data_IF_257607622640
#
_entry.id   IF_257607622640
#
_cell.length_a   1.000
_cell.length_b   1.000
_cell.length_c   1.000
_cell.angle_alpha   90.00
_cell.angle_beta   90.00
_cell.angle_gamma   90.00
#
_symmetry.space_group_name_H-M   'P 1'
#
loop_
_entity.id
_entity.type
_entity.pdbx_description
1 polymer ?
#
# COMPACT_ATOMS: atom_id res chain seq x y z
N UNK A 1 -14.32 -7.09 -13.04
CA UNK A 1 -13.73 -8.13 -12.87
C UNK A 1 -12.68 -7.04 -11.26
N UNK A 2 -12.44 -8.09 -11.00
CA UNK A 2 -10.78 -7.22 -9.59
C UNK A 2 -9.71 -7.11 -9.75
N UNK A 3 -8.66 -6.64 -9.94
CA UNK A 3 -7.49 -6.88 -10.18
C UNK A 3 -6.74 -6.61 -9.15
N UNK A 4 -6.15 -7.62 -8.20
CA UNK A 4 -5.27 -7.17 -6.92
C UNK A 4 -3.34 -7.08 -7.21
N UNK A 5 -3.03 -6.17 -6.70
CA UNK A 5 -1.87 -6.23 -6.35
C UNK A 5 -1.35 -5.87 -4.94
N UNK A 6 -0.21 -6.53 -4.37
CA UNK A 6 0.07 -6.70 -3.18
C UNK A 6 1.56 -6.09 -2.98
N UNK A 7 1.92 -5.56 -2.13
CA UNK A 7 3.00 -5.62 -1.93
C UNK A 7 3.59 -5.84 -0.24
N UNK A 8 4.24 -6.95 0.23
CA UNK A 8 4.49 -7.59 1.30
C UNK A 8 5.96 -6.95 2.11
N UNK A 9 5.83 -6.91 3.30
CA UNK A 9 7.37 -6.40 4.17
C UNK A 9 7.75 -4.52 3.91
N UNK A 10 6.35 -3.94 3.69
CA UNK A 10 7.16 -2.68 3.42
C UNK A 10 7.09 -1.78 4.64
N UNK A 11 8.15 -1.50 5.17
CA UNK A 11 8.99 -0.76 6.69
C UNK A 11 7.81 1.19 7.11
N UNK A 12 6.67 0.70 6.88
CA UNK A 12 5.74 1.10 7.37
C UNK A 12 4.90 0.98 8.59
N UNK A 13 4.72 1.12 9.37
CA UNK A 13 3.47 0.71 10.78
C UNK A 13 1.85 0.90 9.55
N UNK A 14 1.16 0.01 10.04
CA UNK A 14 0.25 -0.44 9.55
C UNK A 14 -0.94 0.70 9.80
N UNK A 15 -0.70 1.35 11.06
CA UNK A 15 -1.59 2.74 11.19
C UNK A 15 -1.08 3.70 10.56
N UNK A 16 0.09 4.21 10.20
CA UNK A 16 0.29 5.19 9.23
C UNK A 16 0.02 4.99 7.43
N UNK A 17 0.11 3.62 7.66
CA UNK A 17 -0.31 3.39 6.04
C UNK A 17 -1.92 3.45 5.81
N UNK A 18 -2.20 2.97 6.78
CA UNK A 18 -4.16 2.73 6.97
C UNK A 18 -4.43 4.61 6.47
N UNK A 19 -3.99 5.85 6.88
CA UNK A 19 -3.82 6.88 6.99
C UNK A 19 -4.17 6.74 5.24
N UNK A 20 -3.04 6.95 4.65
CA UNK A 20 -2.96 6.63 3.15
C UNK A 20 -4.23 6.02 2.43
N UNK A 21 -4.21 4.64 2.69
CA UNK A 21 -4.95 3.65 2.58
C UNK A 21 -6.31 4.49 1.85
N UNK A 22 -7.22 4.68 3.01
CA UNK A 22 -8.48 5.44 3.22
C UNK A 22 -8.87 6.84 2.80
N UNK A 23 -7.49 6.94 1.93
CA UNK A 23 -8.21 8.45 0.99
C UNK A 23 -8.26 7.96 -0.42
N UNK A 24 -8.19 6.97 -0.85
CA UNK A 24 -7.47 6.53 -2.38
C UNK A 24 -9.11 5.80 -2.03
N UNK A 25 -9.62 4.79 -1.40
CA UNK A 25 -10.84 4.06 -1.76
C UNK A 25 -11.81 4.88 -2.00
N UNK A 26 -12.80 4.30 -3.10
CA UNK A 26 -13.63 4.79 -3.81
C UNK A 26 -13.10 5.43 -4.69
N UNK A 27 -11.68 6.21 -4.80
CA UNK A 27 -12.02 7.21 -6.46
C UNK A 27 -11.44 6.52 -7.14
N UNK A 28 -11.24 6.65 -8.41
CA UNK A 28 -11.04 6.90 -10.04
C UNK A 28 -9.61 6.28 -10.10
N UNK A 29 -9.21 5.77 -10.21
CA UNK A 29 -7.54 5.20 -10.51
C UNK A 29 -6.79 6.64 -10.92
N UNK A 30 -6.71 7.50 -11.70
CA UNK A 30 -6.50 8.41 -11.80
C UNK A 30 -6.17 9.51 -11.14
N UNK A 31 -6.99 9.70 -10.47
CA UNK A 31 -7.91 10.98 -9.24
C UNK A 31 -6.71 10.07 -7.85
N UNK A 32 -6.56 9.17 -7.65
CA UNK A 32 -5.92 8.12 -6.65
C UNK A 32 -4.64 8.16 -6.66
N UNK A 33 -4.21 8.23 -7.85
CA UNK A 33 -2.64 8.51 -8.22
C UNK A 33 -2.21 9.96 -7.69
N UNK A 34 -3.14 10.65 -8.24
CA UNK A 34 -2.94 12.32 -8.21
C UNK A 34 -3.11 12.59 -6.69
N UNK A 35 -3.21 11.85 -5.54
CA UNK A 35 -3.76 12.11 -4.46
C UNK A 35 -2.62 11.61 -4.15
N UNK A 36 -1.90 10.24 -3.92
CA UNK A 36 -0.94 9.81 -3.50
C UNK A 36 0.39 10.34 -3.98
N UNK A 37 0.52 11.41 -5.44
CA UNK A 37 1.45 12.01 -5.54
C UNK A 37 1.84 13.02 -4.69
N UNK A 38 0.99 13.85 -4.20
CA UNK A 38 0.84 15.54 -3.85
C UNK A 38 0.62 15.02 -1.99
N UNK A 39 0.35 13.65 -1.59
CA UNK A 39 1.03 13.13 0.35
C UNK A 39 2.06 13.28 1.01
N UNK A 40 2.26 14.25 1.55
CA UNK A 40 3.49 14.14 2.80
C UNK A 40 3.62 12.73 3.38
N UNK A 41 3.37 12.08 3.17
CA UNK A 41 3.38 10.71 4.18
C UNK A 41 3.93 10.18 3.33
N UNK A 42 5.68 9.28 4.03
CA UNK A 42 6.08 8.43 3.03
C UNK A 42 6.12 7.33 3.18
N UNK A 43 4.51 6.84 3.51
CA UNK A 43 3.66 5.23 2.81
C UNK A 43 3.09 5.46 1.41
N UNK A 44 2.54 7.09 1.24
CA UNK A 44 2.18 7.20 0.19
C UNK A 44 2.89 6.71 -0.70
N UNK A 45 3.88 6.62 -1.02
CA UNK A 45 5.20 6.19 -2.14
C UNK A 45 5.13 4.68 -2.27
N UNK A 46 4.91 3.74 -1.39
CA UNK A 46 4.22 2.78 -1.72
C UNK A 46 2.98 2.06 -1.60
N UNK A 47 2.12 2.99 -1.58
CA UNK A 47 0.70 2.72 -1.79
C UNK A 47 0.52 3.17 -2.99
N UNK A 48 1.57 4.30 -3.81
CA UNK A 48 1.39 4.77 -5.22
C UNK A 48 2.29 3.20 -5.97
N UNK A 49 3.16 2.59 -5.66
CA UNK A 49 3.64 1.64 -6.17
C UNK A 49 3.06 0.31 -6.47
N UNK A 50 1.91 0.31 -5.59
CA UNK A 50 0.97 -1.28 -5.26
C UNK A 50 -0.19 -1.06 -6.18
N UNK A 51 -0.63 0.53 -6.49
CA UNK A 51 -1.72 1.11 -7.16
C UNK A 51 -1.21 1.19 -8.52
N UNK A 52 0.00 1.41 -8.76
CA UNK A 52 0.60 1.32 -10.29
C UNK A 52 0.64 -0.24 -10.59
N UNK A 53 1.03 -1.01 -9.93
CA UNK A 53 1.29 -2.72 -10.43
C UNK A 53 -0.18 -2.93 -10.66
N UNK A 54 -1.44 -2.62 -9.53
CA UNK A 54 -2.61 -3.13 -9.93
C UNK A 54 -3.14 -2.86 -11.40
N UNK A 55 -2.81 -1.43 -11.73
CA UNK A 55 -3.34 -1.03 -12.72
C UNK A 55 -2.62 -1.52 -13.88
N UNK A 56 -0.95 -1.83 -14.05
CA UNK A 56 -0.09 -2.57 -14.90
C UNK A 56 -0.85 -3.05 -15.11
N UNK A 57 -1.09 -4.13 -14.21
CA UNK A 57 -1.56 -6.00 -13.98
C UNK A 57 -3.57 -5.88 -14.99
N UNK A 58 -4.13 -5.22 -14.50
CA UNK A 58 -5.50 -4.67 -15.13
C UNK A 58 -5.23 -4.45 -16.60
N UNK A 59 -4.59 -3.35 -17.13
CA UNK A 59 -4.05 -3.05 -18.07
C UNK A 59 -3.09 -3.95 -18.72
N UNK A 60 -2.27 -4.80 -18.63
CA UNK A 60 -1.50 -5.97 -19.20
C UNK A 60 -2.56 -7.38 -19.49
N UNK A 61 -2.93 -7.84 -18.34
CA UNK A 61 -3.56 -8.74 -18.26
C UNK A 61 -4.90 -9.24 -18.93
N UNK A 62 -5.25 -8.04 -18.52
CA UNK A 62 -7.08 -8.15 -18.94
C UNK A 62 -7.67 -7.29 -19.79
N UNK A 63 -6.62 -6.41 -20.39
CA UNK A 63 -7.05 -4.98 -21.45
C UNK A 63 -7.71 -4.02 -21.11
N UNK A 64 -7.94 -3.50 -19.79
CA UNK A 64 -8.60 -2.60 -19.03
C UNK A 64 -7.86 -1.88 -19.41
N UNK A 65 -8.56 -0.49 -19.21
CA UNK A 65 -8.16 0.27 -19.61
C UNK A 65 -8.52 1.65 -18.43
N UNK A 66 -6.67 2.18 -17.86
CA UNK A 66 -6.70 2.65 -15.93
C UNK A 66 -7.98 3.93 -16.05
N UNK A 67 -8.36 4.25 -17.38
CA UNK A 67 -9.27 5.71 -17.25
C UNK A 67 -10.81 5.32 -16.59
N UNK A 68 -11.04 3.84 -16.60
CA UNK A 68 -11.96 3.01 -16.94
C UNK A 68 -12.07 2.32 -15.11
N UNK A 69 -11.08 2.08 -14.36
CA UNK A 69 -10.67 1.70 -13.16
C UNK A 69 -10.95 2.15 -11.98
N UNK A 70 -11.38 1.59 -10.72
CA UNK A 70 -11.48 2.27 -9.37
C UNK A 70 -10.89 1.41 -8.72
N UNK A 71 -10.65 2.46 -7.46
CA UNK A 71 -10.13 1.70 -6.24
C UNK A 71 -11.29 1.31 -5.49
N UNK A 72 -11.25 -0.02 -5.20
CA UNK A 72 -12.41 -0.58 -4.74
C UNK A 72 -12.08 -1.40 -3.24
N UNK A 73 -10.84 -1.42 -3.21
CA UNK A 73 -10.28 -1.93 -1.88
C UNK A 73 -9.11 -1.35 -1.79
N UNK A 74 -8.45 -0.84 -0.22
CA UNK A 74 -7.18 -0.97 -0.27
C UNK A 74 -6.91 -1.08 1.73
N UNK A 75 -5.77 -1.63 1.76
CA UNK A 75 -5.74 -2.14 2.78
C UNK A 75 -4.37 -2.17 3.40
N UNK A 76 -4.34 -2.23 4.82
CA UNK A 76 -3.01 -2.16 5.18
C UNK A 76 -3.27 -3.16 6.20
N UNK A 77 -2.73 -4.21 6.44
CA UNK A 77 -2.65 -5.05 7.06
C UNK A 77 -1.24 -5.29 7.90
N UNK A 78 -1.41 -5.56 9.30
CA UNK A 78 0.05 -5.71 10.05
C UNK A 78 0.77 -6.59 9.34
N UNK A 79 2.14 -6.77 8.95
CA UNK A 79 3.09 -7.61 8.73
C UNK A 79 3.71 -8.35 9.79
N UNK A 80 4.77 -9.26 10.12
CA UNK A 80 5.41 -9.08 11.27
C UNK A 80 6.39 -8.30 11.56
N UNK A 81 6.58 -8.04 12.72
CA UNK A 81 7.39 -7.14 13.47
C UNK A 81 8.75 -7.53 13.58
N UNK A 82 9.57 -6.79 13.04
CA UNK A 82 11.38 -7.55 13.25
C UNK A 82 11.99 -6.75 14.74
N UNK A 83 12.30 -8.01 15.17
CA UNK A 83 13.11 -7.85 17.26
C UNK A 83 14.36 -7.66 16.01
N UNK A 84 14.69 -6.77 16.76
CA UNK A 84 16.68 -6.21 16.56
C UNK A 84 17.08 -5.95 18.26
N UNK A 85 18.06 -6.36 18.71
CA UNK A 85 18.55 -6.05 19.99
C UNK A 85 19.62 -5.12 19.75
N UNK A 86 20.21 -4.24 20.70
CA UNK A 86 21.39 -3.39 20.90
C UNK A 86 22.03 -4.04 22.07
N UNK A 87 23.48 -3.92 21.61
CA UNK A 87 23.84 -4.17 23.04
C UNK A 87 24.14 -2.88 23.96
N UNK A 88 23.96 -3.24 25.19
CA UNK A 88 24.12 -2.12 25.95
C UNK A 88 25.42 -1.94 26.89
N UNK A 89 25.75 -0.53 27.62
CA UNK A 89 27.03 -1.10 28.96
C UNK A 89 26.33 -2.42 29.72
N UNK A 90 27.21 -3.39 30.21
CA UNK A 90 26.85 -4.49 31.44
C UNK A 90 26.10 -5.97 30.13
N UNK A 91 26.08 -5.61 29.14
CA UNK A 91 25.67 -6.72 28.80
C UNK A 91 24.47 -6.69 28.24
N UNK A 92 23.45 -6.01 28.49
CA UNK A 92 22.00 -6.26 28.50
C UNK A 92 21.38 -5.80 27.04
N UNK A 93 20.37 -6.16 26.73
CA UNK A 93 20.08 -6.04 25.42
C UNK A 93 18.70 -5.02 25.22
N UNK A 94 18.42 -4.29 24.33
CA UNK A 94 17.48 -3.41 24.39
C UNK A 94 16.59 -3.86 23.08
N UNK A 95 15.26 -4.40 22.91
CA UNK A 95 14.60 -4.49 21.72
C UNK A 95 14.52 -3.31 21.00
N UNK A 96 14.42 -4.00 19.86
CA UNK A 96 14.27 -2.80 18.70
C UNK A 96 12.82 -3.44 18.07
N UNK A 97 12.02 -3.10 17.67
CA UNK A 97 10.79 -3.52 16.99
C UNK A 97 10.63 -2.55 15.56
N UNK A 98 10.97 -3.35 14.69
CA UNK A 98 10.61 -2.42 13.63
C UNK A 98 9.24 -3.03 12.44
N UNK A 99 8.30 -2.16 12.64
CA UNK A 99 7.18 -2.67 12.31
C UNK A 99 7.07 -2.54 10.46
N UNK A 100 5.96 -3.65 10.49
CA UNK A 100 6.27 -3.93 9.12
C UNK A 100 4.85 -4.21 8.52
N UNK A 101 4.35 -4.11 7.60
CA UNK A 101 3.08 -3.60 6.89
C UNK A 101 2.73 -4.80 5.07
N UNK A 102 1.41 -5.43 4.89
CA UNK A 102 1.32 -5.67 3.69
C UNK A 102 0.11 -4.85 3.00
N UNK A 103 0.36 -4.16 2.19
CA UNK A 103 -0.43 -3.36 1.26
C UNK A 103 -0.52 -3.96 0.19
N UNK A 104 -2.42 -4.20 0.28
CA UNK A 104 -3.20 -4.46 -0.98
C UNK A 104 -4.19 -3.53 -0.86
N UNK A 105 -3.79 -3.67 -2.73
CA UNK A 105 -5.23 -2.39 -3.69
C UNK A 105 -5.83 -3.57 -4.48
N UNK A 106 -6.87 -3.49 -4.55
CA UNK A 106 -7.53 -3.98 -5.21
C UNK A 106 -8.57 -2.93 -6.66
N UNK A 107 -8.23 -2.94 -7.54
CA UNK A 107 -9.01 -2.58 -8.57
C UNK A 107 -10.06 -2.82 -9.43
N UNK A 108 -11.01 -2.19 -10.15
CA UNK A 108 -12.28 -3.02 -10.62
C UNK A 108 -12.36 -1.95 -11.80
N UNK A 109 -13.11 -2.31 -12.89
CA UNK A 109 -13.29 -1.21 -14.34
C UNK A 109 -14.71 -1.26 -13.91
N UNK A 110 -14.93 -0.21 -13.87
CA UNK A 110 -16.26 0.99 -13.74
C UNK A 110 -17.15 0.21 -15.14
N UNK A 111 -17.98 -0.40 -14.81
CA UNK A 111 -18.61 -1.15 -15.97
C UNK A 111 -20.35 0.08 -15.75
N UNK A 112 -20.83 0.99 -16.91
CA UNK A 112 -22.05 1.56 -16.51
C UNK A 112 -23.12 0.29 -16.86
#
# INVERSE_FOLDING_TARGET
>A
MRVTATAKYTRHSARKARLVTRTIVGQPVPDAAALLRFMPQAAARDVARVLKSATANAENNHNLSADDLVVVEAVADEGPTIKRGRPRAQGRYFPIHKPMTHIKVVVENREG
#
